data_IF_712884830375
#
_entry.id   IF_712884830375
#
_cell.length_a   1.000
_cell.length_b   1.000
_cell.length_c   1.000
_cell.angle_alpha   90.00
_cell.angle_beta   90.00
_cell.angle_gamma   90.00
#
_symmetry.space_group_name_H-M   'P 1'
#
loop_
_entity.id
_entity.type
_entity.pdbx_description
1 polymer ?
#
# COMPACT_ATOMS: atom_id res chain seq x y z
N UNK A 1 9.87 -6.55 -14.43
CA UNK A 1 9.26 -7.13 -13.58
C UNK A 1 10.61 -6.19 -12.16
N UNK A 2 9.80 -5.36 -11.28
CA UNK A 2 10.43 -4.79 -10.85
C UNK A 2 10.77 -5.52 -9.21
N UNK A 3 12.62 -5.62 -9.30
CA UNK A 3 12.95 -5.90 -7.98
C UNK A 3 11.83 -5.67 -6.76
N UNK A 4 11.94 -5.96 -5.46
CA UNK A 4 11.49 -6.02 -4.53
C UNK A 4 12.03 -4.85 -3.71
N UNK A 5 13.17 -4.73 -3.77
CA UNK A 5 14.05 -3.39 -3.18
C UNK A 5 13.39 -1.96 -4.46
N UNK A 6 13.69 -2.18 -5.49
CA UNK A 6 13.07 -1.11 -6.59
C UNK A 6 11.59 -0.79 -5.81
N UNK A 7 10.54 -1.52 -5.62
CA UNK A 7 9.51 -1.47 -5.33
C UNK A 7 9.22 -0.10 -3.84
N UNK A 8 10.46 -0.41 -3.07
CA UNK A 8 10.31 1.12 -1.92
C UNK A 8 10.49 2.17 -2.28
N UNK A 9 10.91 2.69 -3.85
CA UNK A 9 11.15 3.91 -4.39
C UNK A 9 9.63 4.10 -4.79
N UNK A 10 8.98 4.85 -4.31
CA UNK A 10 7.62 4.93 -4.29
C UNK A 10 7.14 5.86 -5.72
N UNK A 11 8.04 6.55 -5.94
CA UNK A 11 7.84 7.67 -7.96
C UNK A 11 8.02 7.09 -8.88
N UNK A 12 9.15 5.59 -8.37
CA UNK A 12 9.51 5.35 -9.41
C UNK A 12 8.70 4.38 -9.77
N UNK A 13 7.28 3.30 -8.93
CA UNK A 13 6.49 2.25 -8.96
C UNK A 13 5.24 3.43 -9.68
N UNK A 14 4.98 4.52 -8.89
CA UNK A 14 3.79 5.17 -9.62
C UNK A 14 4.30 5.98 -10.83
N UNK A 15 5.38 6.69 -10.98
CA UNK A 15 6.29 6.52 -12.89
C UNK A 15 5.46 5.37 -14.07
N UNK A 16 6.43 4.66 -13.42
CA UNK A 16 5.93 3.34 -14.17
C UNK A 16 4.38 2.70 -14.58
N UNK A 17 3.69 2.92 -13.46
CA UNK A 17 2.02 2.74 -13.36
C UNK A 17 1.00 3.81 -13.88
N UNK A 18 1.55 4.77 -14.11
CA UNK A 18 0.96 5.85 -14.81
C UNK A 18 1.16 6.03 -16.67
N UNK A 19 2.54 5.32 -16.72
CA UNK A 19 2.90 5.04 -18.36
C UNK A 19 2.36 4.12 -18.84
N UNK A 20 1.94 3.02 -17.56
CA UNK A 20 1.63 1.39 -18.26
C UNK A 20 -0.20 1.42 -19.10
N UNK A 21 0.18 0.88 -20.23
CA UNK A 21 -1.26 0.62 -20.77
C UNK A 21 -2.00 -0.29 -20.29
N UNK A 22 -3.50 -0.04 -20.14
CA UNK A 22 -4.14 -0.87 -19.02
C UNK A 22 -4.24 -2.43 -20.00
N UNK A 23 -4.52 -3.07 -18.93
CA UNK A 23 -4.30 -4.95 -19.58
C UNK A 23 -5.50 -5.28 -20.54
N UNK A 24 -6.37 -4.79 -19.94
CA UNK A 24 -7.77 -4.61 -20.54
C UNK A 24 -8.57 -3.08 -20.68
N UNK A 25 -9.58 -2.90 -21.68
CA UNK A 25 -10.57 -2.03 -21.61
C UNK A 25 -11.01 -1.51 -19.69
N UNK A 26 -10.89 -0.60 -19.31
CA UNK A 26 -11.26 0.13 -18.21
C UNK A 26 -12.83 -0.17 -17.47
N UNK A 27 -13.27 -0.92 -16.57
CA UNK A 27 -14.57 -1.15 -16.59
C UNK A 27 -15.00 -2.25 -17.66
N UNK A 28 -14.71 -2.93 -18.24
CA UNK A 28 -14.74 -4.51 -18.58
C UNK A 28 -14.47 -5.38 -18.16
N UNK A 29 -13.49 -5.58 -17.01
CA UNK A 29 -12.89 -6.75 -16.82
C UNK A 29 -12.07 -5.90 -14.91
N UNK A 30 -12.28 -6.90 -13.89
CA UNK A 30 -11.68 -6.67 -12.86
C UNK A 30 -10.55 -7.45 -12.58
N UNK A 31 -9.41 -7.37 -12.10
CA UNK A 31 -8.89 -8.75 -11.00
C UNK A 31 -7.80 -7.88 -10.20
N UNK A 32 -7.08 -8.55 -9.54
CA UNK A 32 -6.63 -8.49 -8.33
C UNK A 32 -4.87 -7.78 -8.15
N UNK A 33 -5.41 -6.40 -8.21
CA UNK A 33 -4.10 -5.94 -8.01
C UNK A 33 -3.13 -6.14 -6.45
N UNK A 34 -3.08 -7.27 -6.60
CA UNK A 34 -2.47 -7.59 -5.44
C UNK A 34 -1.13 -6.47 -4.58
N UNK A 35 -0.74 -5.90 -5.58
CA UNK A 35 0.81 -4.91 -4.68
C UNK A 35 0.30 -3.55 -5.29
N UNK A 36 -0.02 -3.54 -6.55
CA UNK A 36 -0.08 -2.20 -7.38
C UNK A 36 -0.99 -1.43 -6.79
N UNK A 37 -2.34 -2.01 -6.21
CA UNK A 37 -3.53 -1.16 -5.61
C UNK A 37 -2.98 -0.01 -4.52
N UNK A 38 -2.17 -0.21 -3.68
CA UNK A 38 -1.63 0.48 -2.77
C UNK A 38 -0.93 1.61 -3.34
N UNK A 39 -0.16 1.20 -4.31
CA UNK A 39 0.43 2.57 -5.14
C UNK A 39 -0.34 3.51 -5.91
N UNK A 40 -1.59 3.18 -6.61
CA UNK A 40 -2.21 3.80 -7.62
C UNK A 40 -3.80 4.64 -6.30
N UNK A 41 -4.37 3.82 -5.54
CA UNK A 41 -5.24 4.47 -4.18
C UNK A 41 -3.85 5.73 -3.30
N UNK A 42 -3.01 5.18 -2.96
CA UNK A 42 -1.73 6.06 -2.16
C UNK A 42 -1.60 7.35 -2.68
N UNK A 43 -1.59 7.25 -4.31
CA UNK A 43 -1.11 8.31 -4.91
C UNK A 43 -1.94 9.34 -5.23
N UNK A 44 -3.27 8.70 -5.51
CA UNK A 44 -4.41 10.13 -5.35
C UNK A 44 -4.64 10.54 -4.04
N UNK A 45 -4.32 9.89 -3.17
CA UNK A 45 -4.51 10.55 -1.78
C UNK A 45 -3.61 11.53 -1.64
N UNK A 46 -2.23 11.47 -2.02
CA UNK A 46 -1.21 12.19 -2.05
C UNK A 46 -1.39 13.50 -2.77
N UNK A 47 -1.68 13.26 -4.16
CA UNK A 47 -1.97 14.34 -4.92
C UNK A 47 -3.43 15.52 -4.19
N UNK A 48 -4.22 14.95 -3.61
CA UNK A 48 -5.54 15.62 -3.23
C UNK A 48 -4.91 16.03 -1.69
N UNK A 49 -4.79 15.23 -0.56
CA UNK A 49 -4.46 15.80 0.40
C UNK A 49 -2.92 16.76 0.64
N UNK A 50 -2.32 16.39 -0.13
CA UNK A 50 -0.95 16.64 0.18
C UNK A 50 0.11 15.79 1.22
N UNK A 51 -0.98 14.72 2.10
CA UNK A 51 -0.46 13.79 2.90
C UNK A 51 0.02 12.40 2.06
N UNK A 52 0.93 11.59 2.67
CA UNK A 52 1.07 9.70 2.35
C UNK A 52 0.15 8.95 2.83
N UNK A 53 0.07 7.84 1.95
CA UNK A 53 -1.45 7.16 2.67
C UNK A 53 -1.04 7.02 4.25
N UNK A 54 0.02 6.48 4.67
CA UNK A 54 0.01 6.51 6.24
C UNK A 54 -0.09 7.15 7.07
N UNK A 55 0.56 8.51 6.89
CA UNK A 55 0.25 10.05 7.35
C UNK A 55 -1.58 10.62 7.19
N UNK A 56 -2.39 10.25 6.04
CA UNK A 56 -3.43 10.43 6.20
C UNK A 56 -4.60 8.76 6.91
N UNK A 57 -3.92 7.75 6.48
CA UNK A 57 -4.84 6.73 7.48
C UNK A 57 -4.64 7.37 8.92
N UNK A 58 -3.62 7.34 9.53
CA UNK A 58 -3.88 7.62 11.37
C UNK A 58 -4.43 8.72 11.43
N UNK A 59 -4.14 10.28 10.67
CA UNK A 59 -4.75 11.30 11.16
C UNK A 59 -6.67 11.34 10.91
N UNK A 60 -7.21 10.65 9.90
CA UNK A 60 -8.75 10.47 9.41
C UNK A 60 -9.13 8.89 9.66
N UNK A 61 -8.28 8.17 10.15
CA UNK A 61 -8.91 6.94 10.58
C UNK A 61 -9.04 6.58 12.16
N UNK A 62 -7.59 6.22 12.36
CA UNK A 62 -6.72 5.47 13.11
C UNK A 62 -6.98 6.12 14.52
N UNK A 63 -6.44 7.54 14.71
CA UNK A 63 -6.35 8.14 15.67
C UNK A 63 -8.06 8.80 15.95
N UNK A 64 -9.06 8.75 15.27
CA UNK A 64 -10.86 9.45 15.86
C UNK A 64 -11.21 7.69 16.00
N UNK A 65 -10.78 6.55 15.57
CA UNK A 65 -11.06 5.18 15.92
C UNK A 65 -10.52 5.06 17.47
N UNK A 66 -9.18 5.34 17.85
CA UNK A 66 -8.18 4.98 18.71
C UNK A 66 -7.87 3.85 18.59
N UNK A 67 -7.53 3.32 17.45
CA UNK A 67 -7.12 1.86 16.60
C UNK A 67 -5.63 2.25 16.51
N UNK A 68 -5.08 0.77 17.44
CA UNK A 68 -3.52 0.77 17.41
C UNK A 68 -3.33 0.22 15.54
N UNK A 69 -2.90 0.42 14.97
CA UNK A 69 -3.19 0.04 13.23
C UNK A 69 -1.95 0.88 12.58
N UNK A 70 -0.97 1.01 12.27
CA UNK A 70 0.17 1.44 11.29
C UNK A 70 -0.34 1.13 9.92
N UNK A 71 0.40 1.99 8.95
CA UNK A 71 0.44 1.72 7.80
C UNK A 71 1.78 3.11 7.78
N UNK A 72 3.33 2.21 7.51
CA UNK A 72 4.57 2.75 7.79
C UNK A 72 4.65 3.42 9.19
N UNK A 73 5.38 2.04 9.79
CA UNK A 73 5.76 1.49 10.97
C UNK A 73 6.67 2.52 11.75
N UNK A 74 6.56 3.04 12.92
CA UNK A 74 7.67 3.71 13.74
C UNK A 74 8.59 2.91 14.41
N UNK A 75 9.58 3.00 14.36
CA UNK A 75 10.76 2.12 15.30
C UNK A 75 10.65 1.75 16.21
N UNK A 76 10.02 2.79 17.23
CA UNK A 76 9.45 2.44 18.57
C UNK A 76 8.61 1.36 18.67
N UNK A 77 7.96 0.99 17.57
CA UNK A 77 6.89 -0.12 17.67
C UNK A 77 7.42 -1.42 16.88
N UNK A 78 9.09 -1.56 16.59
CA UNK A 78 9.75 -2.72 15.85
C UNK A 78 9.65 -3.91 17.00
N UNK A 79 9.64 -3.74 18.34
CA UNK A 79 9.55 -4.32 20.01
C UNK A 79 8.30 -5.08 19.64
N UNK A 80 7.05 -4.77 18.97
CA UNK A 80 6.07 -5.04 18.89
C UNK A 80 5.48 -6.22 17.61
N UNK A 81 6.78 -6.37 16.75
CA UNK A 81 6.05 -7.19 15.63
C UNK A 81 6.64 -8.55 15.70
N UNK A 82 5.94 -9.58 15.67
CA UNK A 82 5.81 -10.72 15.52
C UNK A 82 6.20 -11.53 14.69
N UNK A 83 7.21 -12.51 14.81
CA UNK A 83 6.76 -13.18 12.99
C UNK A 83 5.29 -14.13 12.94
N UNK A 84 5.10 -13.40 11.47
CA UNK A 84 4.18 -13.81 10.99
C UNK A 84 4.28 -16.03 10.66
N UNK A 85 3.67 -17.01 11.30
CA UNK A 85 3.62 -17.89 10.91
C UNK A 85 3.02 -18.18 10.17
N UNK A 86 2.95 -18.84 8.60
CA UNK A 86 1.72 -19.45 7.74
C UNK A 86 1.38 -20.92 8.11
N UNK A 87 0.45 -21.26 8.69
CA UNK A 87 -0.46 -22.66 8.74
C UNK A 87 0.10 -23.61 7.89
N UNK A 88 1.08 -24.49 7.72
CA UNK A 88 0.60 -25.48 6.45
C UNK A 88 -0.61 -25.90 6.46
N UNK A 89 -1.09 -26.17 5.10
CA UNK A 89 -2.23 -26.31 4.96
C UNK A 89 -2.65 -27.60 5.65
N UNK A 90 -3.87 -27.78 6.20
CA UNK A 90 -4.15 -29.28 6.55
C UNK A 90 -4.74 -30.07 6.03
N UNK A 91 -4.48 -31.23 5.22
CA UNK A 91 -4.78 -32.51 4.38
C UNK A 91 -5.98 -32.68 3.54
#
# INVERSE_FOLDING_TARGET
>A
MLSVEASYDWDLVVGKLAQQEPLWEPGTQSDYHSVTFGFQVGEVILLVSGKTVGTFFRKEVAEPLGADFHSGLGDEHFGRVAELSVPTPRP
#
